data_IF_107702322205
#
_entry.id   IF_107702322205
#
_cell.length_a   1.000
_cell.length_b   1.000
_cell.length_c   1.000
_cell.angle_alpha   90.00
_cell.angle_beta   90.00
_cell.angle_gamma   90.00
#
_symmetry.space_group_name_H-M   'P 1'
#
loop_
_entity.id
_entity.type
_entity.pdbx_description
1 polymer ?
#
# COMPACT_ATOMS: atom_id res chain seq x y z
N UNK A 1 2.96 1.77 -0.04
CA UNK A 1 4.16 2.16 1.32
C UNK A 1 3.63 1.69 2.34
N UNK A 2 3.44 0.63 2.87
CA UNK A 2 3.01 -0.05 4.79
C UNK A 2 4.31 0.81 6.11
N UNK A 3 3.38 1.48 6.78
CA UNK A 3 4.31 2.32 7.79
C UNK A 3 3.49 2.50 9.21
N UNK A 4 4.67 1.52 10.15
CA UNK A 4 4.16 1.58 11.37
C UNK A 4 4.73 3.25 12.08
N UNK A 5 4.01 3.45 12.87
CA UNK A 5 4.29 4.91 13.63
C UNK A 5 4.14 6.13 12.65
N UNK A 6 3.28 6.86 12.01
CA UNK A 6 3.07 7.37 11.31
C UNK A 6 3.33 9.30 11.51
N UNK A 7 3.26 9.35 13.07
CA UNK A 7 3.94 10.31 13.28
C UNK A 7 5.75 10.44 13.59
N UNK A 8 6.30 9.17 13.59
CA UNK A 8 7.49 8.99 13.80
C UNK A 8 8.26 8.83 12.43
N UNK A 9 6.87 8.74 11.15
CA UNK A 9 7.95 8.21 9.90
C UNK A 9 7.02 9.36 9.00
N UNK A 10 6.83 10.15 9.16
CA UNK A 10 6.44 11.65 8.20
C UNK A 10 7.50 11.96 6.85
N UNK A 11 8.93 11.56 7.19
CA UNK A 11 9.89 12.02 6.21
C UNK A 11 9.10 10.81 4.80
N UNK A 12 9.24 9.27 5.51
CA UNK A 12 8.30 8.65 4.22
C UNK A 12 7.65 8.81 3.91
N UNK A 13 6.48 9.25 4.66
CA UNK A 13 5.00 9.18 3.87
C UNK A 13 4.68 10.38 3.08
N UNK A 14 5.98 11.85 3.17
CA UNK A 14 5.89 12.70 2.93
C UNK A 14 7.12 12.57 1.41
N UNK A 15 7.54 11.49 1.20
CA UNK A 15 8.39 11.16 -0.41
C UNK A 15 7.54 10.12 -0.70
N UNK A 16 6.73 9.37 0.08
CA UNK A 16 6.07 7.98 -1.19
C UNK A 16 4.74 8.96 -1.52
N UNK A 17 4.35 10.33 -0.92
CA UNK A 17 3.05 11.11 -1.61
C UNK A 17 3.64 11.54 -3.06
N UNK A 18 4.68 12.41 -2.74
CA UNK A 18 5.81 13.00 -3.98
C UNK A 18 5.79 12.31 -4.85
N UNK A 19 6.12 10.95 -4.77
CA UNK A 19 6.29 9.53 -5.74
C UNK A 19 5.13 9.53 -6.02
N UNK A 20 3.57 9.63 -5.68
CA UNK A 20 2.51 8.68 -6.12
C UNK A 20 2.31 7.46 -5.41
N UNK A 21 3.15 7.39 -4.44
CA UNK A 21 2.89 6.04 -3.85
C UNK A 21 1.69 5.79 -2.96
N UNK A 22 1.17 5.25 -2.81
CA UNK A 22 0.06 4.97 -1.80
C UNK A 22 0.78 4.54 -0.06
N UNK A 23 -0.01 5.41 0.45
CA UNK A 23 0.54 5.06 1.92
C UNK A 23 -0.71 4.19 2.84
N UNK A 24 -0.40 3.40 3.72
CA UNK A 24 -0.86 2.70 4.22
C UNK A 24 -0.48 2.32 5.87
N UNK A 25 -1.21 2.83 6.51
CA UNK A 25 -0.09 3.80 7.93
C UNK A 25 -1.29 3.59 9.20
N UNK A 26 -0.40 2.56 10.52
CA UNK A 26 -0.88 2.62 11.69
C UNK A 26 -1.12 4.34 12.31
N UNK A 27 -2.27 4.44 12.74
CA UNK A 27 -2.34 5.85 13.69
C UNK A 27 -2.80 5.58 14.75
N UNK A 28 -2.12 5.67 15.94
CA UNK A 28 -2.23 5.87 17.28
C UNK A 28 -3.08 7.35 17.80
N UNK A 29 -3.78 7.33 18.90
CA UNK A 29 -4.25 8.60 19.23
C UNK A 29 -3.89 9.61 19.68
N UNK A 30 -2.12 9.75 19.81
CA UNK A 30 -1.56 11.08 19.66
C UNK A 30 -0.65 11.19 17.83
N UNK A 31 -1.27 10.03 17.13
CA UNK A 31 -0.69 10.86 15.98
C UNK A 31 -1.80 11.35 14.38
N UNK A 32 -0.63 11.98 13.54
CA UNK A 32 -1.65 12.55 13.02
C UNK A 32 -1.90 11.76 11.77
N UNK A 33 -3.29 11.49 10.91
CA UNK A 33 -3.62 11.02 9.90
C UNK A 33 -3.11 11.17 8.62
N UNK A 34 -2.40 12.58 8.57
CA UNK A 34 -2.63 13.53 7.36
C UNK A 34 -1.26 12.73 6.20
N UNK A 35 -1.86 12.49 5.14
CA UNK A 35 -1.22 12.22 4.21
C UNK A 35 -1.24 10.78 3.90
N UNK A 36 -1.99 9.81 4.67
CA UNK A 36 -2.01 8.58 4.73
C UNK A 36 -3.39 7.95 4.27
N UNK A 37 -3.27 7.27 3.10
CA UNK A 37 -4.67 7.16 2.11
C UNK A 37 -5.55 5.90 3.14
N UNK A 38 -4.67 5.12 3.70
CA UNK A 38 -5.03 4.16 4.45
C UNK A 38 -4.88 4.22 5.91
N UNK A 39 -6.16 4.28 6.81
CA UNK A 39 -5.79 4.47 8.17
C UNK A 39 -5.91 3.10 9.05
N UNK A 40 -4.79 2.65 9.72
CA UNK A 40 -5.26 1.18 10.58
C UNK A 40 -5.29 2.10 11.91
N UNK A 41 -6.11 2.42 12.83
CA UNK A 41 -6.12 2.89 14.04
C UNK A 41 -5.62 1.38 15.10
N UNK A 42 -4.90 1.89 15.82
CA UNK A 42 -3.84 0.94 16.95
C UNK A 42 -2.75 1.37 17.65
N UNK A 43 -2.74 0.77 18.17
CA UNK A 43 -1.15 1.16 19.48
C UNK A 43 -0.04 0.91 18.52
N UNK A 44 0.82 2.14 17.94
CA UNK A 44 2.24 1.54 17.58
C UNK A 44 3.57 1.35 18.30
N UNK A 45 3.31 1.55 19.52
CA UNK A 45 4.36 1.83 20.75
C UNK A 45 4.82 0.15 21.45
N UNK A 46 3.28 -0.61 20.95
CA UNK A 46 3.73 -2.23 21.51
C UNK A 46 4.49 -2.84 21.08
N UNK A 47 5.56 -3.86 21.01
CA UNK A 47 6.39 -4.80 19.86
C UNK A 47 5.19 -5.65 19.65
N UNK A 48 4.29 -6.37 20.23
CA UNK A 48 3.48 -6.93 20.33
C UNK A 48 2.27 -6.93 19.01
N UNK A 49 2.06 -5.68 19.18
CA UNK A 49 1.05 -4.70 18.25
C UNK A 49 1.92 -4.76 17.13
N UNK A 50 2.87 -4.12 17.22
CA UNK A 50 3.47 -4.38 15.75
C UNK A 50 3.79 -5.78 14.86
N UNK A 51 4.36 -6.59 16.01
CA UNK A 51 4.54 -8.23 15.30
C UNK A 51 3.28 -8.39 15.24
N UNK A 52 2.08 -8.27 15.54
CA UNK A 52 0.13 -8.72 14.29
C UNK A 52 0.47 -7.53 13.73
N UNK A 53 0.44 -6.35 13.24
CA UNK A 53 0.14 -5.69 12.01
C UNK A 53 1.11 -6.36 10.66
N UNK A 54 2.74 -6.34 11.04
CA UNK A 54 3.38 -6.92 10.29
C UNK A 54 3.80 -7.95 9.93
N UNK A 55 2.99 -9.17 10.62
CA UNK A 55 2.55 -10.67 10.46
C UNK A 55 1.63 -10.69 9.85
N UNK A 56 0.50 -9.80 9.86
CA UNK A 56 -0.96 -10.16 9.25
C UNK A 56 -0.68 -9.25 7.69
N UNK A 57 0.24 -8.24 7.46
CA UNK A 57 0.27 -8.05 6.48
C UNK A 57 1.44 -8.73 5.22
N UNK A 58 2.34 -9.34 5.75
CA UNK A 58 3.29 -10.20 5.70
C UNK A 58 2.68 -11.66 5.04
N UNK A 59 1.55 -12.06 5.63
CA UNK A 59 0.72 -13.47 5.43
C UNK A 59 -0.59 -13.07 4.62
N UNK A 60 -0.83 -11.77 4.16
CA UNK A 60 -1.76 -10.85 3.55
C UNK A 60 -0.92 -10.60 1.66
N UNK A 61 0.21 -10.38 1.76
CA UNK A 61 1.24 -10.60 0.60
C UNK A 61 1.20 -11.37 0.15
N UNK A 62 1.87 -13.10 0.71
CA UNK A 62 2.18 -14.59 0.68
C UNK A 62 0.92 -14.60 0.20
N UNK A 63 -0.17 -14.88 0.51
CA UNK A 63 -1.94 -15.45 -0.01
C UNK A 63 -1.97 -14.43 -1.44
N UNK A 64 -1.65 -12.94 -1.58
CA UNK A 64 -1.80 -12.52 -2.77
C UNK A 64 -1.33 -13.37 -4.20
N UNK A 65 0.36 -13.47 -3.75
CA UNK A 65 1.24 -14.11 -4.61
C UNK A 65 0.84 -15.58 -4.62
N UNK A 66 0.36 -16.37 -3.83
CA UNK A 66 -0.04 -17.76 -4.46
C UNK A 66 -1.36 -17.90 -5.34
N UNK A 67 -2.20 -17.24 -4.95
CA UNK A 67 -3.50 -16.86 -5.79
C UNK A 67 -3.20 -16.06 -7.44
N UNK A 68 -2.57 -15.37 -7.64
CA UNK A 68 -1.36 -14.70 -8.55
C UNK A 68 -0.77 -15.69 -9.38
N UNK A 69 -1.38 -16.78 -10.43
CA UNK A 69 -0.09 -17.16 -11.69
C UNK A 69 0.49 -16.39 -11.46
N UNK A 70 1.61 -16.19 -12.20
CA UNK A 70 2.33 -14.96 -12.50
C UNK A 70 1.69 -14.48 -13.85
N UNK A 71 0.95 -13.17 -13.45
CA UNK A 71 0.24 -12.32 -14.66
C UNK A 71 1.23 -11.02 -15.15
N UNK A 72 2.47 -11.57 -16.02
CA UNK A 72 3.44 -10.99 -16.44
C UNK A 72 2.37 -10.46 -17.49
N UNK A 73 1.54 -9.22 -17.56
CA UNK A 73 1.13 -8.20 -18.54
C UNK A 73 2.30 -7.99 -19.43
N UNK A 74 3.14 -8.45 -20.03
CA UNK A 74 3.60 -7.73 -21.40
C UNK A 74 2.84 -7.27 -22.00
N UNK A 75 2.77 -5.91 -21.93
CA UNK A 75 2.05 -4.73 -22.90
C UNK A 75 2.72 -5.18 -24.14
N UNK A 76 2.47 -5.68 -25.28
CA UNK A 76 2.06 -5.78 -26.57
C UNK A 76 1.64 -4.94 -27.25
N UNK A 77 2.11 -4.58 -28.61
CA UNK A 77 1.88 -3.29 -28.93
C UNK A 77 -0.37 -3.65 -29.42
N UNK A 78 -0.40 -4.80 -29.22
CA UNK A 78 -1.61 -5.15 -29.84
C UNK A 78 -2.62 -4.95 -28.33
N UNK A 79 -2.33 -5.14 -27.41
CA UNK A 79 -3.42 -4.39 -26.16
C UNK A 79 -3.74 -2.93 -26.26
N UNK A 80 -2.38 -1.68 -26.78
CA UNK A 80 -2.56 -0.37 -27.52
C UNK A 80 -3.74 -0.17 -28.11
N UNK A 81 -3.96 -1.14 -29.27
CA UNK A 81 -4.65 -0.94 -30.61
C UNK A 81 -6.25 -1.24 -29.88
N UNK A 82 -6.30 -1.81 -28.78
CA UNK A 82 -7.34 -2.40 -28.09
C UNK A 82 -8.36 -1.59 -27.69
N UNK A 83 -7.46 -0.70 -26.82
CA UNK A 83 -8.23 0.01 -26.39
C UNK A 83 -8.84 1.64 -26.67
N UNK A 84 -7.90 1.76 -27.43
CA UNK A 84 -7.92 2.85 -28.68
C UNK A 84 -9.19 2.51 -30.14
N UNK A 85 -9.51 1.17 -30.16
CA UNK A 85 -11.07 1.37 -30.79
C UNK A 85 -12.20 0.97 -30.06
N UNK A 86 -11.99 0.85 -28.60
CA UNK A 86 -12.79 0.42 -27.61
C UNK A 86 -13.41 2.72 -27.21
N UNK A 87 -12.89 3.08 -27.15
CA UNK A 87 -12.64 5.03 -26.71
C UNK A 87 -13.67 5.32 -28.04
N UNK A 88 -13.51 4.83 -29.37
CA UNK A 88 -14.45 5.35 -30.13
C UNK A 88 -15.89 5.01 -30.47
N UNK A 89 -16.30 4.35 -30.38
CA UNK A 89 -17.98 3.81 -30.33
C UNK A 89 -18.90 4.65 -28.72
#
# INVERSE_FOLDING_TARGET
LFVIDVDHERIAINEANKLGIPVIGVVDTNSDPDGVDYVIPGNDDSIRAIQIYVKSIADACARAKEGRPDEFVEVTEEAAAQESDSAAE
#
